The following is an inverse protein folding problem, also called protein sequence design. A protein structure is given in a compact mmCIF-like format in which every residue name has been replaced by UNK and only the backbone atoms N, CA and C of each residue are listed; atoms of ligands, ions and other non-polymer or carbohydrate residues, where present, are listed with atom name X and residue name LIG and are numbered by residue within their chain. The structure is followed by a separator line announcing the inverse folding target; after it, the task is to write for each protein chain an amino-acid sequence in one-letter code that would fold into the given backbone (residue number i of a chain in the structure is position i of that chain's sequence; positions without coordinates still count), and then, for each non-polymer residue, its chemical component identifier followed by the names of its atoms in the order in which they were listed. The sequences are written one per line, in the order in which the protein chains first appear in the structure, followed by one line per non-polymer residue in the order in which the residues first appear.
data_IF_307833695966
#
_entry.id   IF_307833695966
#
_cell.length_a   1.000
_cell.length_b   1.000
_cell.length_c   1.000
_cell.angle_alpha   90.00
_cell.angle_beta   90.00
_cell.angle_gamma   90.00
#
_symmetry.space_group_name_H-M   'P 1'
#
loop_
_entity.id
_entity.type
_entity.pdbx_description
1 polymer ?
#
# COMPACT_ATOMS: atom_id res chain seq x y z
N UNK A 1 -7.20 -12.74 13.08
CA UNK A 1 -6.97 -12.03 11.92
C UNK A 1 -5.48 -11.59 12.63
N UNK A 2 -4.61 -11.93 12.17
CA UNK A 2 -3.24 -10.96 12.24
C UNK A 2 -3.20 -10.21 11.78
N UNK A 3 -2.42 -8.69 12.02
CA UNK A 3 -2.37 -7.89 11.17
C UNK A 3 -1.50 -7.91 10.13
N UNK A 4 -0.83 -9.06 9.64
CA UNK A 4 -0.04 -9.21 8.20
C UNK A 4 -0.83 -9.87 7.76
N UNK A 5 -2.41 -10.13 7.95
CA UNK A 5 -3.21 -10.76 7.14
C UNK A 5 -4.18 -9.40 6.16
N UNK A 6 -3.87 -8.13 6.75
CA UNK A 6 -4.13 -7.36 6.00
C UNK A 6 -3.08 -6.96 4.78
N UNK A 7 -2.13 -7.45 4.47
CA UNK A 7 -1.32 -6.90 3.75
C UNK A 7 -0.42 -5.90 4.11
N UNK A 8 0.67 -5.40 3.73
CA UNK A 8 1.37 -4.17 3.44
C UNK A 8 1.75 -4.00 4.84
N UNK A 9 1.13 -4.64 6.15
CA UNK A 9 2.13 -4.27 6.87
C UNK A 9 2.36 -5.50 7.57
N UNK A 10 3.30 -5.96 7.16
CA UNK A 10 4.66 -7.02 7.50
C UNK A 10 5.55 -5.91 7.70
N UNK A 11 5.77 -4.59 7.37
CA UNK A 11 6.36 -3.54 7.57
C UNK A 11 8.10 -3.65 7.95
N UNK A 12 8.75 -3.80 8.40
CA UNK A 12 10.51 -3.63 8.71
C UNK A 12 10.79 -4.86 9.04
N UNK A 13 9.93 -6.29 9.25
CA UNK A 13 10.11 -7.42 9.56
C UNK A 13 10.32 -8.37 8.48
N UNK A 14 9.94 -8.07 7.19
CA UNK A 14 10.21 -8.70 6.13
C UNK A 14 10.68 -7.78 5.02
N UNK A 15 11.03 -6.91 5.23
CA UNK A 15 11.00 -5.88 4.02
C UNK A 15 11.72 -4.80 4.44
N UNK A 16 12.46 -5.16 5.70
CA UNK A 16 13.43 -3.63 6.32
C UNK A 16 12.48 -2.38 6.09
N UNK A 17 11.48 -1.73 6.03
CA UNK A 17 11.04 -0.86 5.67
C UNK A 17 9.81 -0.65 6.20
N UNK A 18 9.57 0.13 7.39
CA UNK A 18 8.51 0.01 8.28
C UNK A 18 7.84 1.10 7.26
N UNK A 19 5.81 0.88 7.41
CA UNK A 19 5.58 2.25 6.17
C UNK A 19 3.97 2.26 7.69
N UNK A 20 4.04 3.32 7.77
CA UNK A 20 3.32 4.10 8.84
C UNK A 20 1.93 5.01 7.77
N UNK A 21 0.99 5.43 8.61
CA UNK A 21 0.00 6.39 8.05
C UNK A 21 0.49 8.08 8.81
N UNK A 22 0.96 7.37 9.99
CA UNK A 22 1.38 8.92 11.18
C UNK A 22 2.59 9.83 10.33
N UNK A 23 2.88 10.57 10.73
CA UNK A 23 4.04 11.62 10.34
C UNK A 23 4.91 11.60 11.47
N UNK A 24 4.86 10.11 12.23
CA UNK A 24 6.48 10.23 13.32
C UNK A 24 6.51 8.64 13.78
N UNK A 25 7.14 8.21 13.91
CA UNK A 25 7.32 6.80 14.75
C UNK A 25 8.32 6.89 16.55
N UNK A 26 7.09 6.84 17.58
CA UNK A 26 7.93 6.90 18.60
C UNK A 26 9.03 5.93 18.73
N UNK A 27 10.22 6.58 19.50
CA UNK A 27 11.37 6.45 19.94
C UNK A 27 12.15 5.96 19.00
N UNK A 28 12.07 6.87 17.33
CA UNK A 28 12.71 7.14 16.24
C UNK A 28 12.55 8.39 15.92
N UNK A 29 13.85 9.12 15.41
CA UNK A 29 13.67 10.18 14.95
C UNK A 29 14.14 10.23 13.28
N UNK A 30 13.68 11.29 12.72
CA UNK A 30 14.19 11.00 11.10
C UNK A 30 15.57 12.29 11.41
N UNK A 31 16.63 10.74 10.57
CA UNK A 31 17.97 11.34 10.13
C UNK A 31 17.91 11.96 8.94
N UNK A 32 17.15 11.39 7.81
CA UNK A 32 17.16 11.94 6.73
C UNK A 32 16.38 12.26 5.70
N UNK A 33 15.26 13.06 5.47
CA UNK A 33 14.62 13.04 3.76
C UNK A 33 14.79 12.41 3.01
N UNK A 34 14.60 11.36 2.01
CA UNK A 34 14.83 10.97 0.81
C UNK A 34 13.89 11.49 0.13
N UNK A 35 12.83 11.56 0.19
CA UNK A 35 11.41 11.96 -0.36
C UNK A 35 10.00 11.29 -0.88
N UNK A 36 9.50 11.38 -1.61
CA UNK A 36 8.64 10.97 -2.13
C UNK A 36 8.36 9.72 -3.02
N UNK A 37 7.75 8.61 -2.52
CA UNK A 37 7.84 7.39 -2.98
C UNK A 37 6.06 6.81 -3.46
N UNK A 38 6.16 6.10 -4.36
CA UNK A 38 4.76 5.76 -4.53
C UNK A 38 4.91 4.29 -5.32
N UNK A 39 4.03 3.58 -5.35
CA UNK A 39 4.44 2.33 -5.88
C UNK A 39 2.50 2.23 -6.71
N UNK A 40 2.83 2.04 -7.78
CA UNK A 40 1.47 2.75 -8.70
C UNK A 40 0.96 1.03 -9.21
N UNK A 41 -0.56 0.63 -9.13
CA UNK A 41 -0.87 -0.76 -9.91
C UNK A 41 -2.04 -0.31 -11.05
N UNK A 42 -2.31 -0.66 -11.87
CA UNK A 42 -3.37 -0.27 -12.95
C UNK A 42 -4.08 -1.85 -13.27
N UNK A 43 -5.30 -1.75 -13.50
CA UNK A 43 -5.98 -2.61 -13.40
C UNK A 43 -6.96 -2.72 -14.50
N UNK A 44 -7.04 -3.39 -15.36
CA UNK A 44 -7.75 -2.94 -16.59
C UNK A 44 -9.16 -3.02 -16.65
N UNK A 45 -10.30 -2.32 -17.25
CA UNK A 45 -11.62 -2.53 -17.42
C UNK A 45 -12.02 -4.16 -17.26
N UNK A 46 -11.43 -5.25 -17.83
CA UNK A 46 -11.83 -6.88 -17.71
C UNK A 46 -12.00 -7.01 -16.37
N UNK A 47 -11.38 -5.96 -15.20
CA UNK A 47 -12.18 -6.12 -14.07
C UNK A 47 -13.50 -6.48 -13.90
N UNK A 48 -14.42 -5.71 -14.90
CA UNK A 48 -15.73 -5.19 -14.77
C UNK A 48 -16.38 -6.51 -14.91
N UNK A 49 -16.09 -7.49 -15.68
CA UNK A 49 -16.23 -8.92 -15.65
C UNK A 49 -16.24 -9.35 -14.46
N UNK A 50 -15.32 -9.77 -13.95
CA UNK A 50 -15.07 -10.13 -12.08
C UNK A 50 -16.07 -9.20 -11.64
N UNK A 51 -16.13 -8.40 -11.25
CA UNK A 51 -17.20 -7.50 -10.34
C UNK A 51 -18.32 -7.79 -10.61
N UNK A 52 -18.69 -8.36 -12.31
CA UNK A 52 -20.38 -8.90 -12.51
C UNK A 52 -20.56 -10.64 -11.73
N UNK A 53 -19.39 -11.32 -12.23
CA UNK A 53 -19.38 -12.24 -11.49
C UNK A 53 -19.49 -12.82 -9.85
N UNK A 54 -18.85 -11.12 -9.41
CA UNK A 54 -19.13 -11.16 -8.29
C UNK A 54 -20.43 -11.39 -7.55
N UNK A 55 -21.57 -10.16 -8.12
CA UNK A 55 -22.65 -9.96 -8.03
C UNK A 55 -23.47 -10.89 -7.39
N UNK A 56 -23.20 -11.79 -8.58
CA UNK A 56 -23.80 -13.33 -8.24
C UNK A 56 -24.03 -13.99 -7.33
N UNK A 57 -23.13 -13.95 -6.74
CA UNK A 57 -21.93 -14.34 -5.74
C UNK A 57 -22.62 -13.64 -4.01
N UNK A 58 -23.16 -12.72 -4.08
CA UNK A 58 -23.18 -12.03 -3.08
C UNK A 58 -23.75 -12.99 -1.98
N UNK A 59 -23.42 -12.66 -0.96
CA UNK A 59 -23.91 -13.30 0.52
C UNK A 59 -23.72 -12.48 1.34
N UNK A 60 -24.53 -11.79 2.18
CA UNK A 60 -25.02 -11.10 3.32
C UNK A 60 -24.38 -9.25 2.86
N UNK A 61 -24.85 -9.18 2.06
CA UNK A 61 -24.36 -7.99 1.47
C UNK A 61 -22.94 -7.52 1.31
N UNK A 62 -22.01 -8.83 0.91
CA UNK A 62 -20.70 -8.44 0.91
C UNK A 62 -20.30 -9.34 -0.76
N UNK A 63 -19.68 -8.36 -1.38
CA UNK A 63 -18.69 -9.07 -2.45
C UNK A 63 -17.76 -9.54 -2.33
N UNK A 64 -17.36 -10.62 -1.68
CA UNK A 64 -16.67 -11.13 -1.31
C UNK A 64 -15.05 -11.64 -2.91
N UNK A 65 -15.54 -11.76 -3.73
CA UNK A 65 -14.58 -11.94 -4.91
C UNK A 65 -13.99 -10.33 -4.99
N UNK A 66 -14.80 -9.71 -5.47
CA UNK A 66 -14.46 -7.93 -4.90
C UNK A 66 -13.41 -7.94 -4.11
N UNK A 67 -13.60 -7.77 -2.60
CA UNK A 67 -13.13 -7.39 -1.13
C UNK A 67 -11.93 -8.31 -1.85
N UNK A 68 -11.53 -9.66 -2.18
CA UNK A 68 -10.26 -10.08 -2.03
C UNK A 68 -9.54 -8.74 -3.65
N UNK A 69 -10.15 -9.13 -4.07
CA UNK A 69 -9.38 -8.22 -5.72
C UNK A 69 -8.96 -7.17 -4.96
N UNK A 70 -9.87 -5.86 -4.49
CA UNK A 70 -9.04 -5.23 -3.91
C UNK A 70 -8.05 -5.35 -3.16
N UNK A 71 -8.04 -5.76 -1.81
CA UNK A 71 -6.81 -6.18 -0.95
C UNK A 71 -5.47 -6.43 -1.59
N UNK A 72 -5.73 -7.54 -2.64
CA UNK A 72 -4.46 -7.78 -3.67
C UNK A 72 -4.44 -6.24 -4.68
N UNK A 73 -5.12 -5.75 -5.15
CA UNK A 73 -4.56 -4.81 -5.52
C UNK A 73 -3.77 -3.85 -5.05
N UNK A 74 -4.56 -3.52 -4.05
CA UNK A 74 -4.28 -2.27 -2.35
C UNK A 74 -2.73 -2.98 -2.11
N UNK A 75 -2.55 -4.57 -2.14
CA UNK A 75 -1.32 -5.22 -1.56
C UNK A 75 -0.07 -5.03 -2.62
N UNK A 76 -0.52 -5.17 -4.18
CA UNK A 76 0.78 -4.84 -4.89
C UNK A 76 1.38 -3.83 -5.30
N UNK A 77 0.39 -2.40 -4.92
CA UNK A 77 0.54 -0.89 -4.70
C UNK A 77 1.62 -0.63 -3.59
N UNK A 78 1.25 -1.39 -2.54
CA UNK A 78 2.20 -1.18 -0.73
C UNK A 78 3.64 -1.73 -1.75
N UNK A 79 3.28 -3.06 -2.05
CA UNK A 79 4.78 -3.89 -2.14
C UNK A 79 5.64 -2.95 -3.12
N UNK A 80 5.13 -2.17 -3.89
CA UNK A 80 5.75 -1.45 -5.23
C UNK A 80 6.30 -0.07 -4.54
N UNK A 81 5.53 0.27 -3.87
CA UNK A 81 6.15 1.71 -2.82
C UNK A 81 7.23 1.04 -2.18
N UNK A 82 7.43 0.06 -1.21
CA UNK A 82 8.41 -0.21 -0.56
C UNK A 82 9.34 -0.82 -1.36
N UNK A 83 9.59 -1.03 -2.23
CA UNK A 83 10.42 -1.66 -3.34
C UNK A 83 11.31 -0.39 -3.89
N UNK A 84 10.26 0.74 -3.84
CA UNK A 84 10.99 2.30 -4.27
C UNK A 84 11.45 2.06 -3.26
N UNK A 85 10.84 2.29 -2.15
CA UNK A 85 11.28 2.94 -0.85
C UNK A 85 12.94 2.33 -0.52
N UNK A 86 13.02 1.10 -0.37
CA UNK A 86 14.29 0.21 -0.52
C UNK A 86 15.14 0.39 -1.39
N UNK A 87 14.88 0.50 -2.60
CA UNK A 87 16.18 0.74 -3.48
C UNK A 87 16.25 2.30 -3.21
N UNK A 88 16.08 3.53 -2.73
CA UNK A 88 16.36 4.61 -2.72
C UNK A 88 17.40 4.80 -0.91
N UNK A 89 17.14 3.67 -0.25
CA UNK A 89 18.10 3.64 0.91
C UNK A 89 17.14 4.04 2.18
N UNK A 90 16.02 3.92 1.85
CA UNK A 90 14.49 4.37 3.11
C UNK A 90 14.75 2.98 4.48
N UNK A 91 14.70 3.01 5.08
CA UNK A 91 14.24 2.40 6.31
C UNK A 91 12.67 2.36 6.87
N UNK A 92 12.14 3.34 6.33
CA UNK A 92 10.29 3.90 6.78
C UNK A 92 9.93 4.84 5.43
N UNK A 93 8.81 4.79 5.90
CA UNK A 93 7.48 5.16 4.98
C UNK A 93 6.72 6.01 5.49
N UNK A 94 6.62 7.51 6.17
CA UNK A 94 5.74 8.27 6.75
C UNK A 94 4.71 8.71 6.17
N UNK A 95 3.86 8.80 6.69
CA UNK A 95 2.22 9.53 5.89
C UNK A 95 2.43 8.75 4.75
N UNK A 96 2.08 7.72 5.04
CA UNK A 96 1.32 6.94 3.35
C UNK A 96 -0.03 6.86 3.40
N UNK A 97 -0.51 7.37 2.23
CA UNK A 97 -1.88 7.23 1.71
C UNK A 97 -1.92 6.31 0.39
N UNK A 98 -3.04 6.24 -0.27
CA UNK A 98 -3.79 5.65 -1.28
C UNK A 98 -4.50 6.27 -2.19
N UNK A 99 -4.45 6.90 -3.03
CA UNK A 99 -4.96 7.35 -4.33
C UNK A 99 -5.90 6.31 -5.29
N UNK A 100 -6.99 6.63 -5.53
CA UNK A 100 -7.31 5.60 -6.36
C UNK A 100 -7.91 6.57 -7.49
N UNK A 101 -7.86 5.99 -8.72
CA UNK A 101 -7.84 7.14 -10.25
C UNK A 101 -8.48 6.34 -11.14
N UNK A 102 -9.45 6.42 -11.72
CA UNK A 102 -10.53 6.11 -12.62
C UNK A 102 -10.49 6.26 -13.89
N UNK A 103 -9.17 5.86 -14.92
CA UNK A 103 -9.10 5.75 -16.13
C UNK A 103 -9.82 5.88 -17.26
N UNK A 104 -10.89 5.81 -16.86
CA UNK A 104 -11.91 5.81 -17.97
C UNK A 104 -11.67 4.68 -19.18
N UNK A 105 -11.07 4.33 -20.16
CA UNK A 105 -11.02 3.30 -20.79
C UNK A 105 -10.09 2.55 -20.89
N UNK A 106 -9.12 2.71 -19.94
CA UNK A 106 -7.47 2.00 -19.17
C UNK A 106 -8.18 1.01 -18.25
N UNK A 107 -8.99 1.31 -16.79
CA UNK A 107 -8.98 0.96 -16.01
C UNK A 107 -8.68 1.80 -14.51
N UNK A 108 -8.37 1.27 -13.40
CA UNK A 108 -8.43 1.84 -12.61
C UNK A 108 -7.13 2.04 -11.88
N UNK A 109 -6.72 2.88 -11.62
CA UNK A 109 -5.28 3.02 -10.98
C UNK A 109 -5.31 3.35 -9.23
N UNK A 110 -4.77 2.61 -9.07
CA UNK A 110 -4.20 2.40 -7.08
C UNK A 110 -3.06 3.01 -6.92
N UNK A 111 -2.69 4.12 -6.42
CA UNK A 111 -1.22 4.36 -6.00
C UNK A 111 -1.07 4.77 -4.53
N UNK A 112 -0.36 3.90 -3.91
CA UNK A 112 0.45 4.26 -2.53
C UNK A 112 1.41 5.49 -2.99
N UNK A 113 1.25 6.07 -1.68
CA UNK A 113 2.32 7.02 -1.78
C UNK A 113 3.05 7.69 -0.22
N UNK A 114 4.01 8.47 -0.14
CA UNK A 114 4.42 8.39 1.14
C UNK A 114 5.51 9.14 1.02
N UNK A 115 6.40 9.44 2.36
CA UNK A 115 7.77 10.14 2.29
C UNK A 115 8.49 8.79 2.65
N UNK A 116 9.58 8.73 1.98
CA UNK A 116 10.92 7.37 2.19
C UNK A 116 11.70 8.62 3.34
N UNK A 117 11.84 7.50 4.20
CA UNK A 117 12.86 8.35 5.23
C UNK A 117 14.22 7.39 5.65
N UNK A 118 14.90 8.42 6.20
CA UNK A 118 15.84 7.25 7.06
C UNK A 118 15.74 7.60 8.76
N UNK A 119 14.81 6.64 8.92
CA UNK A 119 15.24 6.53 11.03
C UNK A 119 15.98 5.99 11.49
N UNK A 120 16.68 6.55 13.14
CA UNK A 120 17.30 6.25 13.65
C UNK A 120 17.14 6.23 14.97
N UNK A 121 17.30 5.47 16.27
CA UNK A 121 16.86 5.89 17.35
C UNK A 121 16.75 7.16 18.10
N UNK A 122 15.62 7.49 18.65
CA UNK A 122 16.03 8.51 19.39
C UNK A 122 16.62 8.60 20.44
N UNK A 123 17.42 9.52 20.68
CA UNK A 123 18.99 9.35 22.13
C UNK A 123 17.66 9.76 22.60
N UNK A 124 18.17 8.84 23.98
CA UNK A 124 17.77 9.50 25.23
C UNK A 124 18.37 10.78 26.01
#
# INVERSE_FOLDING_TARGET
MSIDDYGGGAGAHETGVLVVTTNDVPGYRVERVIGEVFGLTVRSRHLGSQIGAGLKSMIGGELKGLTKTLVQTRNQAMDRLVEQAKARGANAVLMMRFDVTDAADVGTEVCAYGTAVVLVPAST
#
